data_IF_734491190077
#
_entry.id   IF_734491190077
#
_cell.length_a   1.000
_cell.length_b   1.000
_cell.length_c   1.000
_cell.angle_alpha   90.00
_cell.angle_beta   90.00
_cell.angle_gamma   90.00
#
_symmetry.space_group_name_H-M   'P 1'
#
loop_
_entity.id
_entity.type
_entity.pdbx_description
1 polymer ?
#
# COMPACT_ATOMS: atom_id res chain seq x y z
N UNK A 1 -26.57 5.74 -7.45
CA UNK A 1 -25.86 5.09 -6.28
C UNK A 1 -27.29 5.01 -5.39
N UNK A 2 -26.82 4.07 -4.33
CA UNK A 2 -28.26 3.78 -3.52
C UNK A 2 -28.28 4.46 -2.46
N UNK A 3 -28.85 4.78 -1.34
CA UNK A 3 -28.79 5.43 0.03
C UNK A 3 -28.21 4.28 0.43
N UNK A 4 -28.19 3.56 0.49
CA UNK A 4 -26.90 2.56 1.07
C UNK A 4 -25.52 2.58 1.06
N UNK A 5 -25.61 2.93 -0.24
CA UNK A 5 -23.89 2.83 -0.86
C UNK A 5 -23.58 4.15 -0.57
N UNK A 6 -24.35 5.27 -0.37
CA UNK A 6 -23.53 6.23 -0.18
C UNK A 6 -23.34 6.26 1.38
N UNK A 7 -24.15 5.69 2.08
CA UNK A 7 -23.69 5.49 3.93
C UNK A 7 -22.33 5.04 4.03
N UNK A 8 -22.24 3.89 3.14
CA UNK A 8 -21.21 3.13 3.00
C UNK A 8 -20.11 3.66 2.37
N UNK A 9 -20.40 4.46 1.52
CA UNK A 9 -18.80 5.40 1.00
C UNK A 9 -18.65 6.16 2.09
N UNK A 10 -19.30 6.80 3.56
CA UNK A 10 -19.27 7.93 4.14
C UNK A 10 -18.51 6.92 5.08
N UNK A 11 -18.90 5.62 5.65
CA UNK A 11 -18.25 4.70 6.50
C UNK A 11 -16.92 4.92 6.36
N UNK A 12 -16.26 4.56 4.62
CA UNK A 12 -15.37 4.37 4.26
C UNK A 12 -14.15 5.41 4.11
N UNK A 13 -15.08 6.33 3.69
CA UNK A 13 -14.31 7.67 3.74
C UNK A 13 -13.49 8.19 5.59
N UNK A 14 -14.54 7.71 6.26
CA UNK A 14 -14.34 7.99 7.48
C UNK A 14 -13.24 7.77 8.04
N UNK A 15 -13.42 6.23 7.92
CA UNK A 15 -12.26 5.12 8.95
C UNK A 15 -10.97 5.61 7.96
N UNK A 16 -11.31 5.52 6.45
CA UNK A 16 -9.48 5.71 6.21
C UNK A 16 -8.87 7.35 6.34
N UNK A 17 -9.57 8.21 6.60
CA UNK A 17 -8.99 9.32 7.38
C UNK A 17 -8.33 9.22 8.56
N UNK A 18 -9.10 8.04 9.47
CA UNK A 18 -8.72 7.91 10.80
C UNK A 18 -7.21 6.44 10.52
N UNK A 19 -6.87 6.32 9.47
CA UNK A 19 -5.21 5.60 9.12
C UNK A 19 -5.39 4.17 9.80
N UNK A 20 -6.15 3.33 9.14
CA UNK A 20 -6.32 1.69 9.40
C UNK A 20 -5.52 1.12 8.99
N UNK A 21 -5.27 0.14 9.77
CA UNK A 21 -4.30 -0.91 9.17
C UNK A 21 -5.02 -1.59 8.02
N UNK A 22 -3.96 -2.04 7.05
CA UNK A 22 -4.22 -2.50 5.70
C UNK A 22 -6.01 -3.62 5.73
N UNK A 23 -5.14 -4.48 7.00
CA UNK A 23 -5.62 -6.20 7.12
C UNK A 23 -6.94 -5.73 7.81
N UNK A 24 -7.17 -4.41 8.82
CA UNK A 24 -8.30 -4.35 9.56
C UNK A 24 -9.60 -3.50 8.99
N UNK A 25 -9.35 -2.80 7.91
CA UNK A 25 -9.96 -2.16 7.29
C UNK A 25 -11.18 -2.63 7.30
N UNK A 26 -11.49 -3.77 6.52
CA UNK A 26 -13.00 -4.47 6.42
C UNK A 26 -13.03 -5.04 7.39
N UNK A 27 -12.75 -4.75 8.31
CA UNK A 27 -13.39 -5.53 9.97
C UNK A 27 -13.81 -4.17 10.52
N UNK A 28 -12.90 -2.69 10.26
CA UNK A 28 -14.19 -1.76 10.46
C UNK A 28 -14.95 -0.99 9.72
N UNK A 29 -15.06 -1.46 8.63
CA UNK A 29 -16.18 -1.07 8.12
C UNK A 29 -17.14 -2.18 8.43
N UNK A 30 -17.35 -3.37 8.93
CA UNK A 30 -18.30 -4.05 9.39
C UNK A 30 -18.29 -3.46 10.54
N UNK A 31 -18.10 -3.19 11.51
CA UNK A 31 -18.35 -3.03 12.77
C UNK A 31 -18.87 -1.83 12.71
N UNK A 32 -18.34 -0.79 12.01
CA UNK A 32 -19.13 0.78 11.64
C UNK A 32 -20.67 0.58 11.62
N UNK A 33 -20.71 -0.39 10.14
CA UNK A 33 -21.81 -0.78 9.64
C UNK A 33 -23.36 -0.95 10.62
N UNK A 34 -22.76 -2.10 11.35
CA UNK A 34 -23.31 -3.07 12.37
C UNK A 34 -24.05 -1.48 13.70
N UNK A 35 -22.57 -0.79 13.87
CA UNK A 35 -23.45 0.72 14.41
C UNK A 35 -23.97 1.84 13.79
N UNK A 36 -24.31 1.44 13.00
CA UNK A 36 -25.10 2.92 12.16
C UNK A 36 -26.39 2.52 11.54
N UNK A 37 -27.49 3.20 12.03
CA UNK A 37 -28.71 2.95 11.38
C UNK A 37 -28.93 3.80 10.21
N UNK A 38 -29.74 3.79 9.23
CA UNK A 38 -29.87 4.85 8.15
C UNK A 38 -31.42 5.59 8.71
N UNK A 39 -31.32 7.22 8.13
CA UNK A 39 -32.19 8.04 8.69
C UNK A 39 -32.51 8.40 6.96
N UNK A 40 -33.81 9.05 7.06
CA UNK A 40 -34.52 9.75 5.57
C UNK A 40 -34.02 11.02 5.94
N UNK A 41 -33.46 11.56 6.89
CA UNK A 41 -33.53 12.77 7.63
C UNK A 41 -32.04 13.11 7.66
N UNK A 42 -31.31 14.69 7.41
CA UNK A 42 -30.02 14.77 7.61
C UNK A 42 -29.55 14.95 8.71
N UNK A 43 -28.45 13.86 9.00
CA UNK A 43 -27.49 13.70 8.15
C UNK A 43 -27.47 12.49 7.37
N UNK A 44 -28.26 11.69 7.45
CA UNK A 44 -28.84 10.47 6.56
C UNK A 44 -28.26 9.33 7.38
N UNK A 45 -27.83 9.20 8.88
CA UNK A 45 -27.80 8.14 9.62
C UNK A 45 -27.47 8.58 11.07
N UNK A 46 -27.61 7.67 11.48
CA UNK A 46 -27.56 7.77 13.62
C UNK A 46 -26.86 6.69 14.01
N UNK A 47 -25.89 6.86 14.93
CA UNK A 47 -25.04 5.38 15.38
C UNK A 47 -26.21 4.89 16.63
N UNK A 48 -26.05 3.98 16.33
CA UNK A 48 -26.62 3.19 17.86
C UNK A 48 -25.93 2.20 18.87
N UNK A 49 -26.66 1.45 19.35
CA UNK A 49 -25.63 0.34 20.46
C UNK A 49 -26.30 -0.65 20.02
N UNK A 50 -25.47 -1.82 20.81
CA UNK A 50 -26.20 -3.30 20.44
C UNK A 50 -27.66 -3.43 21.17
N UNK A 51 -28.38 -2.78 21.39
CA UNK A 51 -29.81 -2.50 21.84
C UNK A 51 -30.76 -1.95 20.60
N UNK A 52 -29.74 -0.88 19.46
CA UNK A 52 -30.51 -0.51 18.74
C UNK A 52 -30.97 1.13 19.03
N UNK A 53 -30.29 1.35 20.14
CA UNK A 53 -30.65 2.36 21.01
C UNK A 53 -29.69 4.04 20.31
N UNK A 54 -30.20 5.43 19.82
CA UNK A 54 -29.63 5.74 19.61
C UNK A 54 -28.56 6.34 20.74
N UNK A 55 -27.21 6.33 20.09
CA UNK A 55 -26.03 6.79 21.41
C UNK A 55 -25.85 8.39 21.35
N UNK A 56 -25.50 9.10 22.19
CA UNK A 56 -25.35 10.30 22.17
C UNK A 56 -24.30 10.62 23.02
N UNK A 57 -23.43 11.58 22.92
CA UNK A 57 -22.17 12.17 23.45
C UNK A 57 -22.78 13.38 24.20
N UNK A 58 -21.97 14.08 25.60
CA UNK A 58 -21.99 15.11 25.69
C UNK A 58 -20.67 15.78 25.79
N UNK A 59 -21.42 16.87 25.25
CA UNK A 59 -20.22 18.15 25.45
C UNK A 59 -20.59 19.61 25.41
N UNK A 60 -19.90 20.10 26.45
CA UNK A 60 -20.24 21.37 26.99
C UNK A 60 -21.54 21.29 27.84
N UNK A 61 -21.80 20.43 28.20
CA UNK A 61 -23.12 20.09 28.98
C UNK A 61 -24.20 19.74 28.05
N UNK A 62 -24.09 20.10 26.66
CA UNK A 62 -25.45 19.53 25.95
C UNK A 62 -24.97 17.96 25.29
N UNK A 63 -26.37 17.45 25.29
CA UNK A 63 -26.71 16.18 24.68
C UNK A 63 -26.86 16.19 23.48
N UNK A 64 -25.45 15.73 22.54
CA UNK A 64 -25.63 15.70 20.93
C UNK A 64 -25.71 14.10 20.68
N UNK A 65 -26.36 14.13 19.35
CA UNK A 65 -26.02 12.77 18.55
C UNK A 65 -24.47 11.99 18.57
N UNK A 66 -24.48 10.77 18.54
CA UNK A 66 -22.93 10.60 18.57
C UNK A 66 -22.77 10.36 16.79
N UNK A 67 -21.66 11.14 16.67
CA UNK A 67 -21.14 11.26 15.08
C UNK A 67 -20.35 10.10 14.82
N UNK A 68 -20.33 9.81 13.18
CA UNK A 68 -19.57 8.55 12.93
C UNK A 68 -17.97 9.09 13.36
N UNK A 69 -17.02 10.47 13.40
CA UNK A 69 -16.13 10.68 13.40
C UNK A 69 -15.73 10.18 15.31
N UNK A 70 -16.98 10.18 15.78
CA UNK A 70 -17.09 9.55 17.53
C UNK A 70 -16.98 8.02 17.62
N UNK A 71 -17.43 7.70 17.06
CA UNK A 71 -17.85 5.81 16.79
C UNK A 71 -16.18 5.63 16.35
N UNK A 72 -15.96 6.24 15.37
CA UNK A 72 -14.42 5.67 14.94
C UNK A 72 -13.37 6.08 15.63
N UNK A 73 -13.25 7.26 16.87
CA UNK A 73 -12.53 7.12 17.85
C UNK A 73 -12.80 6.20 18.98
N UNK A 74 -13.53 6.03 19.11
CA UNK A 74 -14.40 4.77 20.18
C UNK A 74 -13.72 3.59 19.67
N UNK A 75 -13.92 3.40 18.71
CA UNK A 75 -13.10 1.99 17.80
C UNK A 75 -11.79 1.97 18.14
N UNK A 76 -10.89 3.09 17.54
CA UNK A 76 -9.97 3.09 18.25
C UNK A 76 -9.39 2.88 19.47
N UNK A 77 -9.60 3.83 20.85
CA UNK A 77 -9.29 3.52 21.73
C UNK A 77 -9.83 2.38 22.36
N UNK A 78 -10.56 1.38 21.81
CA UNK A 78 -11.22 -0.09 21.76
C UNK A 78 -10.20 -0.42 21.69
N UNK A 79 -9.70 -0.59 20.44
CA UNK A 79 -8.78 -1.67 19.34
C UNK A 79 -7.80 -0.62 18.78
N UNK A 80 -6.71 -0.50 19.44
CA UNK A 80 -5.53 0.67 19.01
C UNK A 80 -4.51 -0.35 18.18
N UNK A 81 -4.45 -1.49 18.01
CA UNK A 81 -3.86 -2.40 17.08
C UNK A 81 -4.42 -2.17 15.29
N UNK A 82 -5.42 -2.03 15.63
CA UNK A 82 -6.61 -2.04 14.08
C UNK A 82 -5.99 -0.55 13.21
N UNK A 83 -5.39 0.94 14.35
CA UNK A 83 -5.08 1.68 13.48
C UNK A 83 -3.68 1.96 14.01
N UNK A 84 -3.18 2.61 12.16
CA UNK A 84 -1.84 2.71 12.65
C UNK A 84 -1.58 3.41 13.44
N UNK A 85 -0.21 3.74 14.55
CA UNK A 85 0.05 4.54 15.47
C UNK A 85 0.55 5.81 14.86
N UNK A 86 0.33 7.16 14.81
CA UNK A 86 1.41 7.89 15.08
C UNK A 86 2.50 7.67 14.71
N UNK A 87 3.63 7.75 14.01
CA UNK A 87 4.94 7.40 13.51
C UNK A 87 5.82 8.53 14.79
N UNK A 88 6.13 8.14 15.62
CA UNK A 88 6.58 8.98 16.97
C UNK A 88 7.69 9.63 16.61
N UNK A 89 7.58 10.83 16.94
CA UNK A 89 8.42 11.85 16.59
C UNK A 89 9.57 11.16 16.86
N UNK A 90 10.97 11.42 15.82
CA UNK A 90 12.42 10.72 15.99
C UNK A 90 12.86 11.35 17.62
N UNK A 91 13.16 10.65 18.06
CA UNK A 91 14.04 10.82 19.40
C UNK A 91 14.86 12.13 18.97
N UNK A 92 15.04 12.96 19.66
CA UNK A 92 16.28 14.31 19.28
C UNK A 92 17.26 13.69 19.71
N UNK A 93 18.15 13.48 18.39
CA UNK A 93 19.43 12.93 18.57
C UNK A 93 20.13 13.18 19.74
N UNK A 94 20.50 12.14 20.43
CA UNK A 94 21.68 12.18 21.47
C UNK A 94 22.64 12.05 20.78
N UNK A 95 23.42 13.14 20.68
CA UNK A 95 24.79 13.56 20.77
C UNK A 95 25.90 12.32 20.60
N UNK A 96 25.99 10.68 20.06
CA UNK A 96 26.62 10.39 19.32
C UNK A 96 26.64 10.93 17.94
N UNK A 97 27.55 11.20 16.99
CA UNK A 97 27.97 11.49 15.91
C UNK A 97 27.15 10.43 14.71
N UNK A 98 25.76 10.81 14.22
CA UNK A 98 25.28 9.87 13.23
C UNK A 98 25.77 10.13 12.00
N UNK A 99 26.57 9.03 11.76
CA UNK A 99 26.87 9.04 10.34
C UNK A 99 26.24 9.06 9.03
N UNK A 100 26.20 9.87 8.32
CA UNK A 100 25.00 10.27 6.72
C UNK A 100 24.81 9.49 6.15
N UNK A 101 24.55 8.10 6.34
CA UNK A 101 24.20 6.98 5.85
C UNK A 101 22.46 6.82 5.47
N UNK A 102 21.34 6.91 6.60
CA UNK A 102 20.32 6.94 6.64
C UNK A 102 19.76 8.18 6.20
N UNK A 103 19.71 7.97 4.70
CA UNK A 103 18.85 8.99 4.35
C UNK A 103 18.48 8.05 3.27
N UNK A 104 17.05 7.22 3.49
CA UNK A 104 16.29 6.53 2.17
C UNK A 104 15.32 8.29 1.86
N UNK A 105 16.19 9.10 0.77
CA UNK A 105 15.27 9.65 -0.23
C UNK A 105 13.99 9.28 -0.11
N UNK A 106 12.82 10.15 0.37
CA UNK A 106 11.62 9.57 -0.13
C UNK A 106 11.18 10.00 -1.42
N UNK A 107 11.08 9.00 -2.85
CA UNK A 107 10.74 9.22 -3.98
C UNK A 107 10.34 10.40 -4.13
N UNK A 108 11.67 10.76 -5.52
CA UNK A 108 10.98 12.37 -5.88
C UNK A 108 9.42 12.60 -6.26
N UNK A 109 9.11 13.60 -5.03
CA UNK A 109 7.46 13.45 -5.72
C UNK A 109 7.46 14.23 -7.28
N UNK A 110 6.37 13.87 -7.86
CA UNK A 110 6.63 14.19 -9.33
C UNK A 110 6.35 15.64 -9.57
N UNK A 111 7.13 16.40 -10.18
CA UNK A 111 7.08 17.56 -9.93
C UNK A 111 6.07 18.16 -10.29
N UNK A 112 4.97 19.11 -9.10
CA UNK A 112 3.55 19.69 -9.24
C UNK A 112 4.25 20.35 -10.06
N UNK A 113 3.32 20.45 -11.27
CA UNK A 113 3.43 21.46 -12.48
C UNK A 113 3.41 23.13 -12.08
N UNK A 114 4.69 23.23 -12.46
CA UNK A 114 4.66 25.23 -11.77
C UNK A 114 3.25 26.07 -12.07
N UNK A 115 2.60 26.08 -10.40
CA UNK A 115 1.31 27.01 -10.93
C UNK A 115 1.47 28.42 -11.81
N UNK A 116 0.39 27.82 -13.11
CA UNK A 116 1.07 28.99 -14.28
C UNK A 116 -0.60 29.72 -13.95
N UNK A 117 -0.43 30.40 -14.41
CA UNK A 117 -0.10 31.84 -13.58
C UNK A 117 -1.85 32.45 -12.42
N UNK A 118 -1.79 33.45 -11.90
CA UNK A 118 -2.84 34.11 -11.20
C UNK A 118 -3.51 35.11 -12.19
N UNK A 119 -2.39 35.69 -12.85
CA UNK A 119 -2.77 36.88 -14.09
C UNK A 119 -4.28 36.38 -14.63
N UNK A 120 -3.96 35.21 -15.11
CA UNK A 120 -5.84 35.30 -16.18
C UNK A 120 -7.12 35.21 -14.78
N UNK A 121 -6.56 35.09 -13.60
CA UNK A 121 -8.42 35.61 -12.09
C UNK A 121 -7.87 36.70 -12.29
N UNK A 122 -7.00 37.79 -12.29
CA UNK A 122 -7.12 39.19 -12.42
C UNK A 122 -7.47 39.70 -13.57
N UNK A 123 -7.03 39.13 -14.82
CA UNK A 123 -7.70 39.88 -15.98
C UNK A 123 -9.18 39.29 -15.96
N UNK A 124 -9.65 38.43 -16.15
CA UNK A 124 -11.33 37.66 -15.67
C UNK A 124 -11.81 38.55 -14.38
N UNK A 125 -11.70 38.49 -13.08
CA UNK A 125 -12.65 39.41 -12.41
C UNK A 125 -12.16 40.93 -12.76
N UNK A 126 -11.19 41.40 -13.68
CA UNK A 126 -11.22 42.76 -14.31
C UNK A 126 -12.44 42.87 -15.20
N UNK A 127 -12.43 41.96 -15.79
CA UNK A 127 -13.73 42.09 -17.02
C UNK A 127 -15.20 41.33 -16.25
N UNK A 128 -15.56 41.20 -15.27
CA UNK A 128 -16.28 40.74 -14.56
C UNK A 128 -16.98 42.16 -14.05
N UNK A 129 -15.97 43.11 -13.16
CA UNK A 129 -16.40 44.03 -12.54
C UNK A 129 -16.98 45.21 -13.81
N UNK A 130 -16.27 44.81 -15.00
CA UNK A 130 -16.75 46.04 -16.30
C UNK A 130 -17.87 45.48 -16.50
N UNK A 131 -18.78 44.48 -16.58
CA UNK A 131 -19.94 43.90 -16.77
C UNK A 131 -21.04 44.03 -16.11
N UNK A 132 -20.75 44.41 -14.56
CA UNK A 132 -21.74 44.68 -14.01
C UNK A 132 -22.10 46.14 -13.98
N UNK A 133 -23.38 46.01 -14.85
CA UNK A 133 -24.36 46.90 -14.59
C UNK A 133 -24.81 47.52 -13.11
N UNK A 134 -24.72 48.90 -13.00
CA UNK A 134 -25.29 50.07 -12.12
C UNK A 134 -26.49 49.46 -10.99
N UNK A 135 -26.67 48.63 -9.85
CA UNK A 135 -27.98 47.88 -9.24
C UNK A 135 -28.72 49.70 -9.12
N UNK A 136 -29.96 49.30 -9.30
CA UNK A 136 -30.86 50.84 -9.37
C UNK A 136 -30.57 51.41 -7.99
N UNK A 137 -30.81 52.57 -7.60
CA UNK A 137 -30.99 53.38 -6.41
C UNK A 137 -32.13 52.77 -5.49
N UNK A 138 -31.84 53.16 -4.45
CA UNK A 138 -33.10 53.24 -3.28
C UNK A 138 -33.52 53.98 -3.00
N UNK A 139 -34.96 53.55 -3.92
CA UNK A 139 -35.83 55.10 -3.23
C UNK A 139 -36.13 54.92 -2.17
N UNK A 140 -36.39 56.63 -1.50
CA UNK A 140 -36.46 56.42 0.11
C UNK A 140 -38.01 56.68 -0.19
N UNK A 141 -38.45 56.82 1.45
CA UNK A 141 -39.71 55.92 2.45
C UNK A 141 -40.39 57.46 1.57
N UNK A 142 -41.43 56.37 1.04
CA UNK A 142 -42.76 56.87 0.62
C UNK A 142 -44.02 57.06 2.32
N UNK A 143 -44.05 58.29 2.16
CA UNK A 143 -45.31 58.76 2.97
C UNK A 143 -46.25 57.92 3.42
N UNK A 144 -47.06 57.65 4.79
CA UNK A 144 -48.13 57.28 4.91
C UNK A 144 -49.62 57.26 3.62
N UNK A 145 -49.97 56.17 3.35
CA UNK A 145 -51.92 56.24 2.90
C UNK A 145 -52.88 55.64 3.55
N UNK A 146 -53.55 56.31 4.47
CA UNK A 146 -54.96 56.02 5.31
C UNK A 146 -55.55 54.80 5.36
N UNK A 147 -56.02 53.98 6.12
CA UNK A 147 -57.19 52.83 5.90
C UNK A 147 -58.48 53.06 5.78
N UNK A 148 -58.74 52.06 4.80
CA UNK A 148 -60.14 52.20 4.63
C UNK A 148 -60.96 50.88 4.29
N UNK A 149 -62.05 50.75 4.81
CA UNK A 149 -62.70 49.10 5.71
C UNK A 149 -62.89 47.93 4.69
N UNK A 150 -63.11 47.28 5.27
CA UNK A 150 -63.96 45.48 5.23
C UNK A 150 -65.45 45.94 4.96
N UNK A 151 -65.70 44.92 3.98
CA UNK A 151 -67.33 45.02 3.21
C UNK A 151 -67.20 43.57 2.45
N UNK A 152 -68.74 42.99 2.68
CA UNK A 152 -68.97 41.35 3.31
C UNK A 152 -69.07 40.88 2.31
N UNK A 153 -68.76 39.45 3.04
CA UNK A 153 -69.49 38.06 2.60
C UNK A 153 -70.33 38.10 2.31
N UNK A 154 -70.99 37.43 1.06
CA UNK A 154 -72.01 36.70 0.41
C UNK A 154 -71.93 35.53 -0.17
N UNK A 155 -72.56 34.87 0.29
CA UNK A 155 -72.69 33.23 -0.21
C UNK A 155 -73.62 32.52 -1.30
N UNK A 156 -72.83 32.25 -2.18
CA UNK A 156 -74.59 31.69 -2.94
C UNK A 156 -74.24 31.06 -4.36
N UNK A 157 -73.87 29.68 -4.51
CA UNK A 157 -74.76 28.77 -5.77
C UNK A 157 -73.80 29.01 -7.06
N UNK A 158 -73.50 28.11 -7.62
CA UNK A 158 -73.89 26.25 -7.94
C UNK A 158 -72.87 26.18 -8.98
N UNK A 159 -72.33 25.25 -9.24
CA UNK A 159 -70.99 24.09 -10.52
C UNK A 159 -71.92 24.30 -11.90
N UNK A 160 -71.27 24.44 -12.69
CA UNK A 160 -71.33 24.43 -14.12
C UNK A 160 -70.32 24.30 -15.27
N UNK A 161 -69.67 23.07 -15.45
CA UNK A 161 -69.27 22.36 -16.89
C UNK A 161 -69.51 23.60 -17.35
N UNK A 162 -68.29 23.82 -18.14
CA UNK A 162 -67.59 23.43 -20.04
C UNK A 162 -66.48 24.31 -20.24
N UNK A 163 -65.92 23.11 -20.92
CA UNK A 163 -64.22 23.38 -22.07
C UNK A 163 -63.42 24.48 -22.07
N UNK A 164 -62.04 23.72 -22.63
CA UNK A 164 -61.13 24.75 -22.85
C UNK A 164 -60.95 25.43 -23.63
N UNK A 165 -60.23 26.95 -23.97
CA UNK A 165 -59.93 27.16 -24.98
C UNK A 165 -58.41 27.37 -24.99
N UNK A 166 -58.05 26.47 -26.70
CA UNK A 166 -57.16 26.33 -27.61
C UNK A 166 -56.77 27.81 -28.03
N UNK A 167 -55.55 28.72 -27.80
CA UNK A 167 -55.13 29.31 -27.95
C UNK A 167 -53.70 28.99 -28.89
N UNK A 168 -54.05 28.51 -30.24
CA UNK A 168 -52.75 28.39 -31.37
C UNK A 168 -52.24 30.08 -31.13
N UNK A 169 -51.55 30.28 -31.17
CA UNK A 169 -50.75 31.68 -30.58
C UNK A 169 -49.39 32.26 -31.15
N UNK A 170 -49.05 31.19 -32.07
CA UNK A 170 -47.49 32.30 -32.67
C UNK A 170 -46.11 31.57 -33.02
N UNK A 171 -45.79 30.95 -33.99
CA UNK A 171 -44.28 30.39 -34.33
C UNK A 171 -43.83 32.09 -34.62
N UNK A 172 -42.71 32.10 -34.18
CA UNK A 172 -41.34 32.73 -34.24
C UNK A 172 -40.30 32.28 -33.57
N UNK A 173 -39.30 31.31 -33.91
CA UNK A 173 -38.06 31.50 -34.87
C UNK A 173 -37.14 32.43 -34.02
N UNK A 174 -36.31 31.75 -33.16
CA UNK A 174 -34.86 32.08 -32.87
C UNK A 174 -34.07 31.06 -32.85
N UNK A 175 -33.75 30.41 -33.71
CA UNK A 175 -32.06 29.46 -33.59
C UNK A 175 -31.21 30.56 -34.21
N UNK A 176 -29.85 30.30 -33.42
CA UNK A 176 -28.81 31.42 -34.21
C UNK A 176 -27.98 32.11 -33.58
N UNK A 177 -26.85 31.96 -33.10
CA UNK A 177 -25.47 32.91 -32.12
C UNK A 177 -25.62 32.09 -31.08
N UNK A 178 -24.42 31.55 -30.44
CA UNK A 178 -23.35 31.77 -30.70
C UNK A 178 -22.57 30.30 -30.73
N UNK A 179 -22.14 30.27 -31.57
CA UNK A 179 -20.62 29.76 -31.93
C UNK A 179 -19.95 30.68 -31.58
N UNK A 180 -18.50 29.95 -30.89
CA UNK A 180 -17.00 30.92 -30.69
C UNK A 180 -16.89 30.87 -29.18
N UNK A 181 -16.52 29.74 -29.11
CA UNK A 181 -15.25 28.90 -28.11
C UNK A 181 -15.05 27.61 -28.07
N UNK A 182 -14.79 27.00 -29.60
CA UNK A 182 -14.64 25.56 -29.32
C UNK A 182 -13.47 25.50 -29.92
N UNK A 183 -12.75 25.95 -30.21
CA UNK A 183 -11.26 26.33 -31.13
C UNK A 183 -9.60 26.26 -30.25
N UNK A 184 -9.60 25.17 -29.43
CA UNK A 184 -8.71 25.03 -29.14
C UNK A 184 -8.44 23.68 -28.37
N UNK A 185 -8.87 22.87 -29.36
CA UNK A 185 -8.37 21.61 -28.50
C UNK A 185 -8.13 20.13 -30.13
N UNK A 186 -8.08 21.31 -31.21
CA UNK A 186 -7.15 20.17 -32.46
C UNK A 186 -5.99 20.72 -32.95
N UNK A 187 -5.22 21.50 -32.28
CA UNK A 187 -3.65 21.76 -32.36
C UNK A 187 -2.85 21.19 -31.35
N UNK A 188 -2.64 19.95 -30.88
CA UNK A 188 -1.70 19.60 -30.00
C UNK A 188 -1.79 18.33 -30.32
N UNK A 189 -2.91 17.35 -31.59
CA UNK A 189 -2.10 15.85 -31.47
C UNK A 189 -1.86 16.05 -33.10
N UNK A 190 -1.42 16.60 -33.75
CA UNK A 190 -0.99 16.75 -35.23
C UNK A 190 0.44 16.61 -34.93
N UNK A 191 1.23 16.51 -34.25
CA UNK A 191 2.77 17.49 -34.45
C UNK A 191 3.92 15.72 -33.81
N UNK A 192 3.09 14.66 -33.64
CA UNK A 192 4.27 13.42 -33.58
C UNK A 192 3.86 12.14 -34.39
N UNK A 193 3.61 12.82 -35.41
CA UNK A 193 3.63 11.54 -36.51
C UNK A 193 3.94 11.91 -37.77
N UNK A 194 4.36 12.88 -37.99
CA UNK A 194 4.94 13.46 -39.11
C UNK A 194 7.05 13.26 -38.99
N UNK A 195 7.55 12.31 -38.13
CA UNK A 195 8.91 12.32 -38.51
C UNK A 195 9.31 10.82 -38.18
N UNK A 196 9.09 9.71 -39.38
CA UNK A 196 9.69 8.87 -39.23
C UNK A 196 9.29 8.04 -40.86
N UNK A 197 9.75 8.72 -41.95
CA UNK A 197 9.89 8.22 -43.25
C UNK A 197 10.87 7.32 -43.86
N UNK A 198 10.58 5.80 -44.04
CA UNK A 198 11.44 5.25 -45.16
C UNK A 198 12.49 4.79 -44.44
N UNK A 199 12.41 3.29 -44.04
CA UNK A 199 12.75 1.72 -45.33
C UNK A 199 13.94 2.40 -46.14
N UNK A 200 14.47 1.13 -46.41
CA UNK A 200 14.34 -0.25 -46.66
C UNK A 200 15.34 -1.00 -46.11
N UNK A 201 14.54 -2.34 -45.93
CA UNK A 201 15.31 -3.54 -46.40
C UNK A 201 16.64 -3.87 -47.37
N UNK A 202 17.56 -4.38 -47.37
CA UNK A 202 18.61 -5.39 -48.58
C UNK A 202 18.73 -6.58 -47.71
N UNK A 203 17.96 -7.54 -48.26
CA UNK A 203 18.49 -8.94 -48.94
C UNK A 203 19.50 -8.67 -49.49
N UNK A 204 20.10 -9.65 -48.71
CA UNK A 204 21.81 -10.29 -49.42
C UNK A 204 21.60 -12.08 -48.95
N UNK A 205 21.77 -12.79 -49.67
CA UNK A 205 22.32 -13.80 -49.29
C UNK A 205 23.57 -14.66 -48.87
N UNK A 206 23.66 -15.39 -48.09
CA UNK A 206 24.57 -16.04 -48.45
C UNK A 206 24.32 -17.43 -47.58
N UNK A 207 24.32 -18.81 -48.28
CA UNK A 207 24.70 -20.13 -48.84
C UNK A 207 25.17 -20.93 -47.19
N UNK A 208 24.31 -21.68 -47.27
CA UNK A 208 24.57 -23.10 -46.75
C UNK A 208 26.12 -23.47 -46.96
N UNK A 209 26.46 -24.00 -45.76
CA UNK A 209 27.75 -25.47 -46.30
C UNK A 209 26.55 -26.85 -45.53
N UNK A 210 27.07 -28.23 -47.05
CA UNK A 210 26.66 -29.20 -46.12
C UNK A 210 27.95 -29.87 -45.59
N UNK A 211 27.93 -31.18 -45.50
CA UNK A 211 28.54 -31.63 -44.36
C UNK A 211 30.33 -32.21 -44.91
N UNK A 212 31.33 -31.83 -44.19
CA UNK A 212 32.72 -32.17 -44.19
C UNK A 212 32.83 -33.59 -43.29
N UNK A 213 33.16 -34.79 -44.02
CA UNK A 213 33.59 -36.04 -43.24
C UNK A 213 35.34 -36.04 -43.44
N UNK A 214 35.30 -37.01 -42.37
CA UNK A 214 36.95 -37.42 -42.52
C UNK A 214 38.07 -36.26 -42.17
N UNK A 215 39.11 -36.67 -41.07
CA UNK A 215 39.48 -37.88 -41.02
C UNK A 215 40.37 -37.00 -39.57
N UNK A 216 40.04 -38.06 -38.07
CA UNK A 216 41.17 -37.83 -37.09
C UNK A 216 42.73 -37.68 -37.62
N UNK A 217 43.93 -37.96 -36.39
CA UNK A 217 43.38 -38.63 -34.84
C UNK A 217 43.97 -37.82 -33.61
N UNK A 218 43.34 -38.04 -32.40
CA UNK A 218 44.78 -38.21 -31.56
C UNK A 218 44.84 -37.22 -30.54
N UNK A 219 44.62 -36.94 -29.38
CA UNK A 219 44.83 -37.57 -28.45
C UNK A 219 44.66 -36.85 -26.82
N UNK A 220 43.57 -37.59 -26.24
CA UNK A 220 43.51 -37.32 -24.02
C UNK A 220 44.99 -36.49 -23.93
N UNK A 221 45.09 -35.57 -23.15
CA UNK A 221 44.95 -35.81 -21.41
C UNK A 221 46.01 -35.72 -20.62
N UNK A 222 45.91 -34.75 -19.80
CA UNK A 222 46.36 -35.28 -18.22
C UNK A 222 47.30 -36.15 -17.88
N UNK A 223 48.30 -35.42 -16.99
CA UNK A 223 49.19 -35.35 -16.10
C UNK A 223 49.60 -36.63 -15.73
N UNK A 224 50.69 -36.81 -15.60
CA UNK A 224 51.81 -37.24 -14.62
C UNK A 224 52.33 -37.01 -13.45
N UNK A 225 51.46 -37.70 -12.26
CA UNK A 225 52.32 -37.22 -11.09
C UNK A 225 52.03 -38.90 -10.76
N UNK A 226 53.31 -39.93 -10.45
CA UNK A 226 53.87 -41.13 -10.04
C UNK A 226 54.12 -40.98 -8.11
N UNK A 227 53.84 -41.27 -6.87
CA UNK A 227 54.14 -42.20 -6.77
C UNK A 227 53.46 -42.91 -6.17
N UNK A 228 53.30 -44.73 -5.72
CA UNK A 228 54.21 -45.48 -5.39
C UNK A 228 53.79 -45.68 -3.82
N UNK A 229 53.53 -47.05 -4.24
CA UNK A 229 53.30 -48.20 -3.00
C UNK A 229 53.37 -47.54 -1.77
N UNK A 230 52.23 -48.17 -0.81
CA UNK A 230 52.07 -48.85 0.74
C UNK A 230 51.31 -50.60 0.31
N UNK A 231 51.94 -51.81 0.64
CA UNK A 231 51.60 -53.06 0.81
C UNK A 231 50.61 -52.95 1.93
N UNK A 232 49.52 -54.14 2.24
CA UNK A 232 48.80 -54.30 3.49
C UNK A 232 49.45 -55.52 3.67
N UNK A 233 49.45 -55.80 5.32
CA UNK A 233 48.92 -56.85 5.95
C UNK A 233 49.37 -56.78 7.67
N UNK A 234 48.53 -57.30 8.62
CA UNK A 234 47.89 -58.43 8.71
C UNK A 234 46.69 -58.36 10.02
N UNK A 235 45.17 -59.07 9.69
CA UNK A 235 44.49 -59.38 10.54
C UNK A 235 45.43 -60.69 11.86
N UNK A 236 45.18 -60.95 13.10
CA UNK A 236 43.44 -61.65 12.97
C UNK A 236 43.41 -61.29 14.53
N UNK A 237 41.92 -61.64 15.24
CA UNK A 237 40.94 -62.11 16.24
C UNK A 237 41.88 -62.71 17.46
N UNK A 238 41.50 -62.43 18.47
CA UNK A 238 40.39 -63.00 19.09
C UNK A 238 40.44 -62.63 20.98
N UNK A 239 39.47 -61.90 21.65
CA UNK A 239 38.72 -63.21 22.14
C UNK A 239 38.15 -62.55 23.64
N UNK A 240 36.79 -62.39 23.98
CA UNK A 240 35.95 -62.14 25.26
C UNK A 240 36.20 -63.03 26.44
N UNK A 241 36.51 -62.65 27.27
CA UNK A 241 35.42 -62.90 28.45
C UNK A 241 35.03 -61.81 29.32
N UNK A 242 33.72 -61.44 29.95
CA UNK A 242 33.45 -61.48 31.08
C UNK A 242 33.32 -62.70 32.06
N UNK A 243 33.12 -62.29 33.78
CA UNK A 243 32.07 -61.95 34.23
C UNK A 243 31.58 -61.78 35.88
N UNK A 244 30.60 -61.00 36.00
CA UNK A 244 30.12 -61.70 36.86
C UNK A 244 30.42 -60.47 38.35
N UNK A 245 29.57 -60.03 39.28
CA UNK A 245 27.78 -60.00 39.49
C UNK A 245 27.76 -58.82 40.62
N UNK A 246 26.33 -58.61 40.50
CA UNK A 246 24.99 -58.04 41.05
C UNK A 246 25.27 -58.60 42.93
N UNK A 247 24.14 -57.93 44.11
CA UNK A 247 23.26 -57.34 43.28
C UNK A 247 22.64 -56.36 44.43
N UNK A 248 21.95 -55.63 44.64
CA UNK A 248 20.48 -55.67 44.46
C UNK A 248 19.72 -54.09 44.65
N UNK A 249 17.73 -54.67 44.36
CA UNK A 249 17.01 -53.96 44.37
C UNK A 249 16.74 -52.32 44.58
N UNK A 250 15.60 -51.81 43.84
CA UNK A 250 14.30 -51.14 43.96
C UNK A 250 13.99 -50.07 43.08
N UNK A 251 12.56 -50.59 41.90
CA UNK A 251 11.45 -50.44 41.67
C UNK A 251 11.42 -48.78 41.26
N UNK A 252 11.13 -48.34 40.62
CA UNK A 252 10.14 -47.43 40.27
C UNK A 252 9.79 -46.89 38.44
N UNK A 253 8.76 -47.65 38.15
CA UNK A 253 8.13 -46.88 36.89
C UNK A 253 8.74 -45.50 36.26
N UNK A 254 9.36 -46.20 34.93
CA UNK A 254 9.44 -44.80 34.56
C UNK A 254 9.23 -45.28 32.42
N UNK A 255 8.26 -45.09 31.45
CA UNK A 255 7.94 -44.95 30.51
C UNK A 255 8.78 -44.36 29.87
N UNK A 256 9.67 -44.78 28.58
CA UNK A 256 9.98 -44.39 27.62
C UNK A 256 8.70 -43.88 27.00
N UNK A 257 9.21 -42.27 26.68
CA UNK A 257 8.32 -41.55 25.46
C UNK A 257 9.45 -42.24 24.28
N UNK A 258 8.75 -43.00 23.75
CA UNK A 258 8.92 -42.90 22.16
C UNK A 258 8.06 -41.63 21.56
N UNK A 259 9.17 -40.90 21.01
CA UNK A 259 8.62 -39.49 20.14
C UNK A 259 9.09 -40.08 18.67
N UNK A 260 8.48 -40.47 18.10
CA UNK A 260 8.21 -40.59 16.66
C UNK A 260 7.06 -39.19 16.37
N UNK A 261 7.91 -38.67 15.70
CA UNK A 261 7.24 -37.23 15.73
C UNK A 261 8.44 -36.39 14.61
N UNK A 262 8.53 -36.42 13.50
CA UNK A 262 8.66 -35.62 12.47
C UNK A 262 7.43 -34.66 12.06
N UNK A 263 7.40 -33.16 13.30
CA UNK A 263 6.79 -32.21 12.44
C UNK A 263 7.13 -31.48 10.97
N UNK A 264 6.52 -32.05 10.07
CA UNK A 264 5.94 -31.43 9.07
C UNK A 264 6.18 -29.80 9.48
N UNK A 265 6.54 -29.30 9.06
CA UNK A 265 6.63 -27.62 9.47
C UNK A 265 4.96 -27.06 9.10
N UNK A 266 4.71 -26.33 10.24
CA UNK A 266 3.55 -25.86 10.66
C UNK A 266 3.16 -24.48 9.68
N UNK A 267 2.24 -24.81 8.98
CA UNK A 267 1.66 -24.07 7.83
C UNK A 267 1.83 -23.25 7.83
N UNK A 268 2.56 -22.64 6.83
CA UNK A 268 3.32 -21.56 6.24
C UNK A 268 2.36 -20.23 6.21
N UNK A 269 1.72 -20.18 7.42
CA UNK A 269 0.42 -18.53 7.10
C UNK A 269 1.60 -17.30 7.32
N UNK A 270 1.06 -16.54 7.16
CA UNK A 270 1.30 -15.03 7.19
C UNK A 270 1.75 -14.91 8.73
N UNK A 271 2.47 -14.12 9.32
CA UNK A 271 3.48 -13.88 10.45
C UNK A 271 3.11 -11.97 10.26
N UNK A 272 3.07 -12.15 11.88
CA UNK A 272 3.24 -10.78 12.19
C UNK A 272 3.76 -10.15 13.35
N UNK A 273 4.64 -9.32 13.84
CA UNK A 273 5.08 -8.83 15.09
C UNK A 273 6.79 -8.12 14.94
N UNK A 274 6.87 -8.24 16.02
CA UNK A 274 8.48 -7.70 16.42
C UNK A 274 9.73 -8.76 16.03
N UNK A 275 10.08 -7.78 14.99
CA UNK A 275 11.05 -9.44 14.46
C UNK A 275 12.46 -9.15 15.00
N UNK A 276 13.38 -10.54 15.67
CA UNK A 276 15.04 -9.92 16.19
C UNK A 276 15.91 -10.21 14.81
N UNK A 277 16.52 -9.39 14.67
CA UNK A 277 17.69 -9.67 13.43
C UNK A 277 18.50 -10.69 13.46
N UNK A 278 18.91 -11.89 12.79
CA UNK A 278 19.87 -12.63 12.89
C UNK A 278 21.25 -12.38 12.09
N UNK A 279 20.92 -11.81 11.28
CA UNK A 279 21.61 -11.57 10.43
C UNK A 279 21.17 -10.71 9.45
N UNK A 280 21.43 -9.93 8.25
CA UNK A 280 20.92 -9.16 7.28
C UNK A 280 19.84 -9.84 5.97
N UNK A 281 19.92 -11.15 6.26
CA UNK A 281 19.39 -11.96 4.84
C UNK A 281 18.10 -13.03 5.95
N UNK A 282 18.59 -13.00 7.55
CA UNK A 282 17.54 -14.25 8.19
C UNK A 282 17.33 -13.24 9.42
N UNK A 283 16.06 -13.01 9.71
CA UNK A 283 15.07 -12.90 10.65
C UNK A 283 14.92 -13.77 11.78
N UNK A 284 14.14 -13.40 12.99
CA UNK A 284 13.84 -14.54 13.92
C UNK A 284 12.59 -13.53 14.44
N UNK A 285 11.15 -14.44 14.35
CA UNK A 285 9.99 -13.80 14.36
C UNK A 285 8.85 -15.08 14.85
N UNK A 286 8.58 -15.36 16.12
CA UNK A 286 7.14 -15.56 16.74
C UNK A 286 8.10 -17.01 17.24
N UNK A 287 9.30 -16.86 17.38
CA UNK A 287 10.21 -18.15 17.86
C UNK A 287 10.62 -19.22 16.52
N UNK A 288 10.24 -18.84 14.98
CA UNK A 288 10.66 -19.21 13.71
C UNK A 288 11.67 -18.40 13.52
N UNK A 289 12.91 -19.01 12.51
CA UNK A 289 13.37 -18.18 11.84
C UNK A 289 13.21 -18.34 9.97
N UNK A 290 13.02 -17.10 10.20
CA UNK A 290 12.78 -16.74 8.36
C UNK A 290 13.92 -16.26 7.58
N UNK A 291 13.89 -16.51 6.70
CA UNK A 291 15.25 -16.07 5.16
C UNK A 291 14.25 -15.06 4.29
N UNK A 292 15.00 -13.78 4.04
CA UNK A 292 14.33 -13.09 3.25
C UNK A 292 14.49 -13.57 2.01
N UNK A 293 13.21 -13.59 1.06
CA UNK A 293 13.46 -13.41 -0.53
C UNK A 293 14.74 -12.62 -0.86
N UNK A 294 15.23 -13.37 -2.24
CA UNK A 294 16.09 -12.80 -3.70
C UNK A 294 17.26 -12.11 -2.84
N UNK A 295 17.55 -12.36 -0.90
CA UNK A 295 18.91 -11.76 -0.08
C UNK A 295 19.40 -13.00 0.30
N UNK A 296 20.88 -12.96 -0.46
CA UNK A 296 21.88 -13.39 0.15
C UNK A 296 22.91 -12.75 1.59
N UNK A 297 23.06 -13.11 2.54
CA UNK A 297 24.28 -13.26 3.23
C UNK A 297 25.57 -12.60 2.88
N UNK A 298 26.17 -11.57 3.25
CA UNK A 298 27.51 -11.54 2.61
C UNK A 298 28.76 -11.38 3.86
N UNK A 299 29.54 -11.36 3.40
CA UNK A 299 30.65 -10.81 4.58
C UNK A 299 30.66 -9.49 4.51
N UNK A 300 31.09 -9.30 5.97
CA UNK A 300 30.51 -7.44 6.22
C UNK A 300 29.41 -6.94 6.21
N UNK A 301 28.50 -7.54 5.76
CA UNK A 301 27.23 -6.88 6.16
C UNK A 301 27.08 -7.03 7.92
N UNK A 302 26.42 -5.94 8.44
CA UNK A 302 25.75 -5.92 9.46
C UNK A 302 24.69 -6.16 10.03
N UNK A 303 24.52 -6.89 11.05
CA UNK A 303 23.16 -7.36 11.42
C UNK A 303 22.49 -5.64 12.55
N UNK A 304 23.46 -5.30 13.08
CA UNK A 304 23.30 -4.25 13.84
C UNK A 304 22.33 -2.75 13.33
N UNK A 305 22.76 -3.04 11.69
CA UNK A 305 22.40 -1.93 10.65
C UNK A 305 21.16 -2.26 10.45
N UNK A 306 20.66 -3.87 9.82
CA UNK A 306 19.03 -3.66 9.77
C UNK A 306 17.94 -3.97 11.24
N UNK A 307 19.10 -3.79 12.39
CA UNK A 307 18.27 -3.98 13.75
C UNK A 307 17.72 -2.40 14.04
N UNK A 308 19.17 -1.37 13.55
CA UNK A 308 18.84 0.12 13.87
C UNK A 308 17.62 0.91 13.02
N UNK A 309 17.74 -0.25 11.48
CA UNK A 309 16.62 -0.13 10.51
C UNK A 309 14.85 -0.28 11.20
N UNK A 310 15.05 -1.72 11.55
CA UNK A 310 13.38 -2.32 12.30
C UNK A 310 13.03 -1.02 13.81
N UNK A 311 14.03 -0.89 14.76
CA UNK A 311 13.79 -0.25 16.01
C UNK A 311 12.79 -0.41 16.79
N UNK A 312 12.62 -2.33 16.67
CA UNK A 312 11.30 -2.46 17.24
C UNK A 312 10.06 -2.21 16.01
N UNK A 313 9.73 -1.68 15.00
CA UNK A 313 8.59 -1.92 14.83
C UNK A 313 8.29 -3.44 14.20
N UNK A 314 6.93 -3.08 13.97
CA UNK A 314 6.42 -4.42 13.49
C UNK A 314 6.50 -4.86 12.02
N UNK A 315 7.04 -6.18 12.01
CA UNK A 315 6.97 -6.47 9.86
C UNK A 315 6.22 -7.77 9.96
N UNK A 316 5.99 -7.92 8.54
CA UNK A 316 4.57 -8.57 8.56
C UNK A 316 5.49 -9.38 7.23
N UNK A 317 5.34 -10.70 7.56
CA UNK A 317 6.07 -11.77 6.33
C UNK A 317 5.10 -12.36 6.71
N UNK A 318 5.26 -12.72 4.91
CA UNK A 318 4.14 -14.07 3.78
C UNK A 318 5.69 -15.15 3.40
N UNK A 319 4.84 -15.97 2.93
CA UNK A 319 5.75 -16.89 2.60
C UNK A 319 5.87 -16.64 1.04
N UNK A 320 7.03 -16.73 0.44
CA UNK A 320 7.14 -16.66 -1.08
C UNK A 320 6.59 -18.11 -1.64
N UNK A 321 6.07 -17.41 -2.99
CA UNK A 321 5.93 -18.55 -3.84
C UNK A 321 6.36 -20.25 -3.95
N UNK A 322 7.87 -19.74 -3.97
CA UNK A 322 9.28 -20.66 -3.43
C UNK A 322 9.00 -21.73 -2.42
N UNK A 323 8.07 -21.13 -1.30
CA UNK A 323 8.04 -21.50 -0.09
C UNK A 323 9.22 -21.54 0.95
N UNK A 324 10.21 -21.19 0.01
CA UNK A 324 12.07 -21.45 1.08
C UNK A 324 12.65 -20.33 2.01
N UNK A 325 11.82 -18.84 1.14
CA UNK A 325 11.76 -17.82 1.78
C UNK A 325 10.86 -17.10 2.04
N UNK A 326 10.75 -16.13 2.80
CA UNK A 326 9.69 -14.79 3.34
C UNK A 326 9.62 -13.69 2.15
N UNK A 327 8.98 -13.03 2.18
CA UNK A 327 8.70 -11.50 1.94
C UNK A 327 8.03 -10.66 3.18
N UNK A 328 9.10 -9.87 3.55
CA UNK A 328 8.78 -9.20 4.86
C UNK A 328 9.11 -7.79 4.55
N UNK A 329 7.82 -7.12 4.94
CA UNK A 329 6.90 -5.72 4.72
C UNK A 329 7.30 -5.06 5.87
N UNK A 330 8.36 -3.94 6.40
CA UNK A 330 7.61 -3.01 7.13
C UNK A 330 7.56 -1.70 6.78
N UNK A 331 6.46 -1.07 7.46
CA UNK A 331 5.52 0.35 6.89
C UNK A 331 5.15 0.02 5.71
N UNK A 332 4.82 -1.17 4.91
CA UNK A 332 4.87 -1.22 3.47
C UNK A 332 5.80 -1.02 2.67
N UNK A 333 7.27 -1.34 3.00
CA UNK A 333 8.70 -1.08 2.30
C UNK A 333 8.76 -2.74 2.04
N UNK A 334 9.80 -2.97 1.25
CA UNK A 334 10.13 -4.32 0.83
C UNK A 334 11.43 -4.60 1.88
N UNK A 335 11.53 -5.91 3.23
CA UNK A 335 12.90 -5.73 3.70
C UNK A 335 13.85 -6.28 2.60
N UNK A 336 13.14 -6.93 1.66
CA UNK A 336 14.37 -7.56 0.98
C UNK A 336 15.24 -6.21 -0.08
N UNK A 337 14.41 -5.39 -0.84
CA UNK A 337 15.00 -4.07 -0.89
C UNK A 337 15.62 -3.08 -0.60
N UNK A 338 15.37 -2.79 1.09
CA UNK A 338 15.90 -2.07 1.84
C UNK A 338 17.06 -2.59 1.97
N UNK A 339 17.37 -3.91 2.16
CA UNK A 339 18.60 -4.47 2.76
C UNK A 339 20.14 -4.55 1.67
N UNK A 340 19.14 -4.63 0.61
CA UNK A 340 20.13 -4.69 -0.92
C UNK A 340 20.33 -3.28 -1.50
N UNK A 341 19.57 -2.37 -1.35
CA UNK A 341 19.76 -1.04 -1.42
C UNK A 341 20.58 -0.17 -0.54
N UNK A 342 20.94 -0.46 0.27
CA UNK A 342 21.68 -0.55 1.25
C UNK A 342 23.30 -0.84 1.40
N UNK A 343 23.57 -1.74 0.88
CA UNK A 343 24.50 -3.08 0.35
C UNK A 343 24.48 -3.70 1.71
N UNK A 344 23.80 -4.06 2.38
CA UNK A 344 23.55 -4.73 3.31
C UNK A 344 23.75 -6.73 2.55
N UNK A 345 23.39 -6.71 1.87
CA UNK A 345 23.64 -8.21 0.97
C UNK A 345 23.71 -8.49 0.14
N UNK A 346 23.67 -9.46 -1.15
CA UNK A 346 23.55 -9.90 -2.20
C UNK A 346 22.00 -10.54 -3.15
N UNK A 347 22.17 -9.90 -4.32
CA UNK A 347 20.79 -10.50 -4.68
C UNK A 347 21.18 -11.98 -5.47
N UNK A 348 20.17 -12.78 -4.67
CA UNK A 348 20.56 -14.33 -4.56
C UNK A 348 19.73 -14.75 -6.27
N UNK A 349 19.66 -15.80 -6.45
CA UNK A 349 19.00 -16.27 -7.80
C UNK A 349 17.61 -16.69 -7.74
N UNK A 350 16.85 -16.12 -6.85
CA UNK A 350 15.40 -16.03 -6.47
C UNK A 350 15.22 -14.23 -6.75
N UNK A 351 15.91 -13.76 -6.78
CA UNK A 351 16.10 -12.26 -6.41
C UNK A 351 14.70 -11.22 -7.42
N UNK A 352 13.94 -10.77 -7.52
CA UNK A 352 13.08 -10.03 -8.59
C UNK A 352 14.21 -8.67 -9.30
N UNK A 353 13.78 -8.37 -10.22
CA UNK A 353 14.28 -7.64 -11.02
C UNK A 353 14.91 -6.19 -10.27
N UNK A 354 13.70 -5.82 -9.66
CA UNK A 354 13.40 -4.68 -8.31
C UNK A 354 14.94 -4.85 -7.43
N UNK A 355 14.78 -6.05 -6.60
CA UNK A 355 16.20 -6.28 -5.90
C UNK A 355 17.47 -6.19 -6.80
N UNK A 356 17.09 -6.52 -7.86
CA UNK A 356 18.88 -6.70 -8.68
C UNK A 356 19.26 -5.22 -8.89
N UNK A 357 18.02 -4.48 -9.05
CA UNK A 357 18.29 -2.53 -9.36
C UNK A 357 18.55 -2.30 -7.98
N UNK A 358 18.08 -2.66 -6.76
CA UNK A 358 18.26 -2.14 -5.48
C UNK A 358 19.91 -2.75 -5.57
N UNK A 359 20.49 -3.73 -5.64
CA UNK A 359 21.64 -4.08 -5.81
C UNK A 359 22.71 -3.87 -6.51
N UNK A 360 22.40 -3.07 -7.56
CA UNK A 360 23.42 -2.01 -8.93
C UNK A 360 23.44 -0.58 -8.49
N UNK A 361 22.06 -0.32 -7.37
CA UNK A 361 22.50 1.21 -6.77
C UNK A 361 23.34 0.80 -5.58
N UNK A 362 23.50 0.27 -5.04
CA UNK A 362 24.13 -0.32 -3.79
C UNK A 362 26.10 -0.56 -4.16
N UNK A 363 25.96 -1.19 -4.96
CA UNK A 363 27.36 -1.12 -5.70
C UNK A 363 27.97 -0.21 -6.47
N UNK A 364 26.97 0.40 -7.32
CA UNK A 364 27.34 1.94 -7.87
C UNK A 364 27.53 2.97 -6.96
N UNK A 365 26.94 3.27 -5.77
CA UNK A 365 27.14 3.83 -4.59
C UNK A 365 28.06 3.58 -3.62
N UNK A 366 28.61 2.46 -4.11
CA UNK A 366 29.57 2.15 -2.87
C UNK A 366 29.22 1.75 -1.40
N UNK A 367 27.93 1.45 -1.31
CA UNK A 367 27.10 1.09 -0.35
C UNK A 367 27.57 -0.08 0.58
N UNK A 368 27.24 -0.07 2.13
CA UNK A 368 27.46 -1.24 3.17
C UNK A 368 28.73 -2.33 2.47
N UNK A 369 28.74 -3.58 2.30
CA UNK A 369 29.62 -4.34 1.80
C UNK A 369 30.26 -4.36 0.54
N UNK A 370 30.04 -2.88 -0.52
CA UNK A 370 30.35 -2.61 -1.27
C UNK A 370 31.73 -1.49 -1.37
N UNK A 371 31.30 -0.75 0.07
CA UNK A 371 32.80 0.12 0.01
C UNK A 371 33.86 -0.17 0.36
N UNK A 372 34.21 -1.94 0.13
CA UNK A 372 35.84 -2.16 0.18
C UNK A 372 35.65 -2.75 -1.13
N UNK A 373 35.04 -2.70 -2.02
CA UNK A 373 35.83 -3.22 -3.39
C UNK A 373 36.49 -2.47 -4.03
N UNK A 374 37.79 -2.61 -4.77
CA UNK A 374 38.17 -2.00 -5.67
C UNK A 374 37.26 -1.43 -6.81
#
# INVERSE_FOLDING_TARGET
MTSREQLQALIRAEIDRQHPVAVARRTLELLAESATRRLDAPPGYQIVDRDGQPRTRIVGGETLPLSLSDLVDELRRQHPTMFQQPAAPPPAASGGAPRDWIVVKPAPAAPRPPARPSRLREALDGLAARLRRPAPAPQGPVAAAVPVPAGPTGEGLKPGLARPQRRLGRWSSHRGAYAVLGGLVVLGIGSALLRDGGEPAREAAIVAPAPAQGTGPRTSQAADVRPEARPAEAKPAETKPAPAAVPSKAAETKREPVQTGAVVPETAGPLAGVAEVLDTATLRLGGRTLRLYGVEWAKGAQASDLSGYLAGRPVNCQPSPAKTAWICTVDGHDLSEVVLYNGGGRAGADATPDLVEAERHARTGKLGIWAKQP
#
